data_IF_501022468630
#
_entry.id   IF_501022468630
#
_cell.length_a   1.000
_cell.length_b   1.000
_cell.length_c   1.000
_cell.angle_alpha   90.00
_cell.angle_beta   90.00
_cell.angle_gamma   90.00
#
_symmetry.space_group_name_H-M   'P 1'
#
loop_
_entity.id
_entity.type
_entity.pdbx_description
1 polymer ?
#
# COMPACT_ATOMS: atom_id res chain seq x y z
N UNK A 1 -1.10 14.67 -1.54
CA UNK A 1 -0.95 12.85 -0.84
C UNK A 1 -1.50 11.55 -1.59
N UNK A 2 -0.70 10.81 -1.42
CA UNK A 2 -1.19 9.54 -2.21
C UNK A 2 -1.57 8.76 -1.55
N UNK A 3 -2.71 8.08 -1.83
CA UNK A 3 -2.92 7.10 -0.71
C UNK A 3 -2.85 6.08 -1.67
N UNK A 4 -2.98 4.42 -1.01
CA UNK A 4 -2.60 2.91 -1.80
C UNK A 4 -1.35 3.35 -2.48
N UNK A 5 -0.28 3.58 -2.36
CA UNK A 5 1.01 3.95 -2.75
C UNK A 5 1.66 2.34 -3.37
N UNK A 6 1.04 1.22 -3.16
CA UNK A 6 1.46 0.22 -3.64
C UNK A 6 0.86 0.10 -5.04
N UNK A 7 -0.39 0.97 -4.77
CA UNK A 7 -0.79 0.86 -6.65
C UNK A 7 -0.44 0.98 -7.85
N UNK A 8 1.09 2.01 -7.75
CA UNK A 8 2.17 2.61 -8.37
C UNK A 8 2.79 1.20 -8.80
N UNK A 9 3.27 0.27 -8.52
CA UNK A 9 3.97 -0.52 -8.98
C UNK A 9 3.47 -1.91 -8.84
N UNK A 10 2.03 -2.55 -8.56
CA UNK A 10 1.71 -3.96 -8.43
C UNK A 10 0.47 -3.99 -9.93
N UNK A 11 -0.09 -2.44 -10.06
CA UNK A 11 -1.15 -2.80 -10.50
C UNK A 11 -1.42 -1.82 -11.35
N UNK A 12 -0.34 -0.33 -11.87
CA UNK A 12 -0.62 -0.08 -13.42
C UNK A 12 -1.65 -0.61 -14.33
N UNK A 13 -1.16 -1.47 -14.82
CA UNK A 13 -2.02 -2.31 -16.11
C UNK A 13 -3.71 -2.76 -15.76
N UNK A 14 -4.09 -3.14 -14.65
CA UNK A 14 -5.15 -3.80 -14.77
C UNK A 14 -6.60 -3.48 -13.47
N UNK A 15 -5.90 -2.84 -12.72
CA UNK A 15 -6.55 -2.70 -11.62
C UNK A 15 -7.22 -1.03 -11.31
N UNK A 16 -6.10 -0.03 -11.29
CA UNK A 16 -6.23 1.49 -11.29
C UNK A 16 -5.01 2.49 -12.44
N UNK A 17 -4.84 2.52 -14.01
CA UNK A 17 -4.44 2.89 -15.13
C UNK A 17 -4.23 4.28 -14.73
N UNK A 18 -5.51 5.03 -13.83
CA UNK A 18 -5.07 6.22 -13.58
C UNK A 18 -3.92 6.76 -13.02
N UNK A 19 -3.03 5.36 -12.05
CA UNK A 19 -1.69 6.08 -11.22
C UNK A 19 -0.52 6.21 -12.22
N UNK A 20 -1.02 5.33 -13.43
CA UNK A 20 0.34 6.13 -14.83
C UNK A 20 0.52 7.13 -14.58
N UNK A 21 -0.61 8.14 -14.85
CA UNK A 21 -0.41 9.72 -14.84
C UNK A 21 0.19 10.18 -13.81
N UNK A 22 0.55 9.47 -12.43
CA UNK A 22 1.00 10.28 -11.77
C UNK A 22 2.71 10.73 -11.63
N UNK A 23 3.19 10.16 -12.33
CA UNK A 23 4.52 10.64 -13.19
C UNK A 23 4.42 12.23 -12.97
N UNK A 24 3.31 13.02 -14.03
CA UNK A 24 3.24 14.05 -14.74
C UNK A 24 3.17 14.87 -13.43
N UNK A 25 2.45 14.83 -12.13
CA UNK A 25 2.83 15.56 -10.69
C UNK A 25 3.82 15.86 -10.33
N UNK A 26 5.20 14.88 -10.80
CA UNK A 26 6.37 15.13 -10.44
C UNK A 26 6.35 16.65 -11.42
N UNK A 27 6.59 17.07 -12.70
CA UNK A 27 6.96 17.57 -13.75
C UNK A 27 5.98 18.88 -13.77
N UNK A 28 4.63 18.83 -13.11
CA UNK A 28 3.77 19.57 -12.86
C UNK A 28 3.97 20.67 -11.27
N UNK A 29 4.40 20.24 -10.49
CA UNK A 29 4.33 20.79 -9.28
C UNK A 29 5.83 21.35 -8.52
N UNK A 30 5.80 22.24 -7.97
CA UNK A 30 7.03 23.05 -7.66
C UNK A 30 7.72 21.56 -6.76
N UNK A 31 9.74 22.00 -6.84
CA UNK A 31 10.28 20.66 -6.62
C UNK A 31 10.46 20.66 -5.40
N UNK A 32 10.23 21.91 -4.69
CA UNK A 32 10.08 21.70 -3.20
C UNK A 32 8.96 21.13 -1.78
N UNK A 33 8.04 21.01 -3.17
CA UNK A 33 6.70 20.15 -2.74
C UNK A 33 6.92 18.89 -2.08
N UNK A 34 6.55 18.53 -1.15
CA UNK A 34 6.62 17.01 -0.60
C UNK A 34 5.72 15.94 -0.89
N UNK A 35 6.29 15.00 -1.05
CA UNK A 35 4.99 14.15 -1.71
C UNK A 35 5.18 12.73 -0.24
N UNK A 36 3.29 12.92 0.00
CA UNK A 36 3.39 12.15 1.27
C UNK A 36 2.51 10.41 0.68
N UNK A 37 3.45 9.25 1.06
CA UNK A 37 2.35 8.11 0.16
C UNK A 37 2.79 7.71 1.60
N UNK A 38 1.25 6.96 1.34
CA UNK A 38 0.40 6.04 2.15
C UNK A 38 0.32 4.60 1.65
N UNK A 39 0.60 3.18 2.14
CA UNK A 39 0.31 2.18 1.92
C UNK A 39 0.15 0.92 3.29
N UNK A 40 -0.91 -0.04 2.74
CA UNK A 40 -0.66 -0.63 4.00
C UNK A 40 0.33 -1.74 3.39
N UNK A 41 0.93 -1.96 2.20
CA UNK A 41 1.56 -2.99 2.15
C UNK A 41 3.32 -1.78 0.98
N UNK A 42 4.20 -1.99 2.19
CA UNK A 42 5.31 -1.45 1.51
C UNK A 42 6.77 -2.65 0.80
N UNK A 43 6.51 -3.47 -0.25
CA UNK A 43 7.61 -3.94 -0.02
C UNK A 43 8.89 -3.67 -1.06
N UNK A 44 9.83 -4.00 -1.25
CA UNK A 44 11.18 -3.59 -1.49
C UNK A 44 10.51 -2.85 -3.00
N UNK A 45 9.60 -3.81 -4.15
CA UNK A 45 10.04 -3.57 -5.15
C UNK A 45 8.80 -2.49 -5.33
N UNK A 46 7.89 -2.28 -4.66
CA UNK A 46 6.60 -1.18 -4.16
C UNK A 46 7.47 -0.07 -4.31
N UNK A 47 8.18 -0.08 -3.01
CA UNK A 47 8.88 1.08 -2.62
C UNK A 47 10.01 1.83 -3.61
N UNK A 48 10.58 0.92 -4.44
CA UNK A 48 11.46 1.19 -5.54
C UNK A 48 10.64 1.64 -6.93
N UNK A 49 9.41 1.31 -7.00
CA UNK A 49 8.59 2.08 -8.33
C UNK A 49 7.76 3.28 -7.91
N UNK A 50 7.16 3.64 -6.88
CA UNK A 50 7.74 4.81 -6.00
C UNK A 50 8.39 5.41 -6.43
N UNK A 51 9.54 5.31 -5.76
CA UNK A 51 10.43 6.54 -5.88
C UNK A 51 11.17 6.76 -7.18
N UNK A 52 10.71 5.67 -8.14
CA UNK A 52 10.81 5.84 -9.99
C UNK A 52 9.81 7.07 -10.10
N UNK A 53 9.00 6.29 -9.96
CA UNK A 53 7.19 7.33 -10.60
C UNK A 53 7.23 8.61 -10.14
N UNK A 54 8.08 8.98 -9.02
CA UNK A 54 7.96 10.55 -8.76
C UNK A 54 9.10 11.11 -8.25
N UNK A 55 10.20 10.43 -9.22
CA UNK A 55 11.77 10.93 -8.99
C UNK A 55 12.29 11.55 -7.96
N UNK A 56 12.18 10.67 -6.68
CA UNK A 56 12.55 10.73 -5.61
C UNK A 56 13.96 10.83 -5.22
N UNK A 57 14.41 11.70 -4.78
CA UNK A 57 16.01 11.49 -4.20
C UNK A 57 16.00 10.74 -3.17
N UNK A 58 16.98 9.77 -2.98
CA UNK A 58 17.03 8.67 -1.66
C UNK A 58 17.39 9.33 -0.69
N UNK A 59 18.29 10.13 -0.08
CA UNK A 59 18.68 11.54 0.51
C UNK A 59 17.76 12.31 1.16
N UNK A 60 16.43 12.35 0.77
CA UNK A 60 15.34 13.37 1.42
C UNK A 60 14.20 12.12 1.48
N UNK A 61 14.03 10.84 1.68
CA UNK A 61 13.04 10.11 2.15
C UNK A 61 12.87 9.54 3.53
N UNK A 62 12.24 10.18 4.11
CA UNK A 62 11.91 9.75 5.74
C UNK A 62 10.67 8.21 5.42
N UNK A 63 10.77 7.40 5.67
CA UNK A 63 10.27 5.61 5.93
C UNK A 63 9.86 6.17 7.23
N UNK A 64 8.41 5.72 7.50
CA UNK A 64 7.58 5.24 8.19
C UNK A 64 7.62 4.20 8.33
N UNK A 65 7.66 3.50 8.91
CA UNK A 65 6.65 1.41 8.81
C UNK A 65 6.04 1.08 10.79
N UNK A 66 4.97 1.39 10.49
CA UNK A 66 4.26 0.26 11.52
C UNK A 66 4.44 -0.97 11.45
N UNK A 67 4.12 -1.65 12.75
CA UNK A 67 3.71 -3.09 12.59
C UNK A 67 2.45 -3.47 12.66
N UNK A 68 2.25 -4.40 11.87
CA UNK A 68 1.05 -5.30 11.86
C UNK A 68 0.14 -5.96 13.04
N UNK A 69 0.85 -5.78 14.33
CA UNK A 69 1.06 -6.46 15.55
C UNK A 69 -0.57 -5.46 16.36
N UNK A 70 -0.93 -6.46 16.86
CA UNK A 70 -2.60 -6.32 17.40
C UNK A 70 -2.62 -6.82 18.50
N UNK A 71 -1.98 -6.41 19.47
CA UNK A 71 -2.13 -7.51 21.13
C UNK A 71 -3.27 -7.57 21.26
N UNK A 72 -4.13 -6.98 21.27
CA UNK A 72 -6.15 -6.83 21.52
C UNK A 72 -6.48 -8.10 20.24
N UNK A 73 -5.90 -8.62 19.51
CA UNK A 73 -6.46 -9.85 18.67
C UNK A 73 -5.92 -10.88 18.88
N UNK A 74 -6.89 -12.01 18.97
CA UNK A 74 -6.78 -13.34 19.32
C UNK A 74 -6.98 -14.19 17.91
N UNK A 75 -6.05 -14.65 17.67
CA UNK A 75 -6.24 -15.39 16.19
C UNK A 75 -6.71 -17.00 16.81
N UNK A 76 -7.38 -17.43 16.49
CA UNK A 76 -8.05 -18.91 16.58
C UNK A 76 -7.92 -19.75 15.32
N UNK A 77 -7.79 -21.31 14.91
CA UNK A 77 -8.00 -22.08 14.00
C UNK A 77 -8.71 -22.90 14.60
N UNK A 78 -10.42 -22.77 14.15
CA UNK A 78 -10.80 -24.20 14.34
C UNK A 78 -11.31 -25.05 13.12
N UNK A 79 -11.85 -26.25 13.70
CA UNK A 79 -11.98 -27.34 12.28
C UNK A 79 -13.31 -26.96 12.08
N UNK A 80 -13.70 -27.11 10.36
CA UNK A 80 -15.37 -26.05 10.37
C UNK A 80 -16.39 -27.71 10.13
N UNK A 81 -17.24 -28.25 10.89
CA UNK A 81 -17.64 -29.29 11.35
C UNK A 81 -19.11 -28.82 10.62
N UNK A 82 -19.86 -27.89 10.67
CA UNK A 82 -21.39 -27.68 9.60
C UNK A 82 -20.46 -27.39 8.66
N UNK A 83 -21.92 -26.88 7.18
CA UNK A 83 -21.97 -26.09 6.27
C UNK A 83 -21.52 -24.81 6.48
N UNK A 84 -20.54 -23.97 5.68
CA UNK A 84 -20.10 -22.67 5.54
C UNK A 84 -21.76 -21.85 6.15
N UNK A 85 -22.90 -22.14 5.17
CA UNK A 85 -24.11 -21.54 5.33
C UNK A 85 -24.80 -21.21 6.67
N UNK A 86 -24.25 -22.28 7.74
CA UNK A 86 -25.04 -22.72 8.78
C UNK A 86 -24.62 -21.75 9.95
N UNK A 87 -23.42 -21.00 9.55
CA UNK A 87 -22.76 -20.13 10.78
C UNK A 87 -22.70 -21.18 12.35
N UNK A 88 -23.21 -22.38 12.39
CA UNK A 88 -23.01 -23.16 13.62
C UNK A 88 -21.64 -23.06 14.65
N UNK A 89 -20.60 -23.54 13.76
CA UNK A 89 -19.53 -23.20 14.27
C UNK A 89 -18.68 -22.26 14.34
N UNK A 90 -19.52 -20.98 14.72
CA UNK A 90 -19.40 -19.42 15.28
C UNK A 90 -19.44 -18.92 16.39
N UNK A 91 -20.39 -19.96 17.56
CA UNK A 91 -20.53 -19.95 18.74
C UNK A 91 -19.89 -20.23 19.81
#
# INVERSE_FOLDING_TARGET
MVDKGHCVSEWRKEFQPEYNQLQWLYWILPPHLPFYIVSVIMSPHIHRGIIFTFNMQCENISKVQLLNNHLNIQLMVIEMLASTKSMQDLN
#
